data_IF_446285463445
#
_entry.id   IF_446285463445
#
_cell.length_a   1.000
_cell.length_b   1.000
_cell.length_c   1.000
_cell.angle_alpha   90.00
_cell.angle_beta   90.00
_cell.angle_gamma   90.00
#
_symmetry.space_group_name_H-M   'P 1'
#
loop_
_entity.id
_entity.type
_entity.pdbx_description
1 polymer ?
#
# COMPACT_ATOMS: atom_id res chain seq x y z
N UNK A 1 1.78 5.08 -1.36
CA UNK A 1 0.84 4.45 -1.53
C UNK A 1 -0.39 4.51 -0.90
N UNK A 2 -1.38 4.91 -1.63
CA UNK A 2 -2.56 5.68 0.25
C UNK A 2 -3.40 4.03 -0.01
N UNK A 3 -3.40 3.80 1.35
CA UNK A 3 -3.71 2.14 2.01
C UNK A 3 -5.15 1.79 2.53
N UNK A 4 -6.05 2.92 2.10
CA UNK A 4 -6.95 3.23 2.42
C UNK A 4 -8.00 2.65 1.88
N UNK A 5 -8.88 1.39 1.93
CA UNK A 5 -9.93 0.93 1.17
C UNK A 5 -11.38 1.95 1.60
N UNK A 6 -11.92 1.47 0.90
CA UNK A 6 -13.40 1.70 0.83
C UNK A 6 -14.32 0.81 -0.05
N UNK A 7 -14.96 0.10 1.19
CA UNK A 7 -15.92 -1.30 1.27
C UNK A 7 -17.34 -0.98 2.34
N UNK A 8 -18.60 -1.73 1.74
CA UNK A 8 -19.72 -1.16 2.14
C UNK A 8 -20.15 0.16 2.46
N UNK A 9 -19.60 1.01 2.01
CA UNK A 9 -19.83 2.50 1.68
C UNK A 9 -19.19 3.35 2.84
N UNK A 10 -17.96 2.78 3.38
CA UNK A 10 -17.16 3.25 4.26
C UNK A 10 -15.86 3.15 4.65
N UNK A 11 -14.65 3.65 5.02
CA UNK A 11 -13.52 3.78 4.56
C UNK A 11 -12.45 2.35 5.94
N UNK A 12 -12.20 1.61 5.04
CA UNK A 12 -10.90 0.76 6.18
C UNK A 12 -9.73 0.49 5.92
N UNK A 13 -9.35 0.31 6.93
CA UNK A 13 -7.46 0.02 7.10
C UNK A 13 -7.45 -1.19 7.19
N UNK A 14 -6.71 -2.04 5.93
CA UNK A 14 -5.92 -3.27 6.06
C UNK A 14 -5.23 -3.25 7.00
N UNK A 15 -5.37 -4.48 8.03
CA UNK A 15 -4.17 -4.73 9.27
C UNK A 15 -3.19 -4.94 9.04
N UNK A 16 -2.86 -5.08 8.00
CA UNK A 16 -1.25 -5.29 6.95
C UNK A 16 -1.22 -4.16 7.43
N UNK A 17 -1.41 -2.90 6.81
CA UNK A 17 -1.07 -1.53 6.78
C UNK A 17 -0.57 -1.11 8.12
N UNK A 18 -1.27 -1.12 9.33
CA UNK A 18 -1.18 -0.73 10.50
C UNK A 18 -0.11 -0.73 10.75
N UNK A 19 1.14 -1.22 10.96
CA UNK A 19 2.40 -1.21 11.20
C UNK A 19 2.69 0.19 10.39
N UNK A 20 2.84 0.57 8.98
CA UNK A 20 3.42 2.17 8.35
C UNK A 20 2.39 2.94 8.72
N UNK A 21 0.85 2.89 8.77
CA UNK A 21 0.61 4.01 9.08
C UNK A 21 0.78 4.51 10.62
N UNK A 22 0.93 3.69 11.05
CA UNK A 22 1.62 4.15 12.73
C UNK A 22 3.39 4.41 13.11
N UNK A 23 3.72 4.28 11.93
CA UNK A 23 5.41 4.41 12.32
C UNK A 23 5.66 3.48 13.17
N UNK A 24 5.46 2.03 12.73
CA UNK A 24 5.68 1.15 13.47
C UNK A 24 4.96 0.91 14.94
N UNK A 25 4.85 2.26 15.74
CA UNK A 25 4.49 2.09 16.63
C UNK A 25 3.09 0.83 17.57
N UNK A 26 2.55 0.30 16.71
CA UNK A 26 1.42 -1.07 16.64
C UNK A 26 2.42 -1.72 15.17
N UNK A 27 3.47 -2.67 16.01
CA UNK A 27 3.78 -3.86 15.69
C UNK A 27 3.21 -4.48 15.14
N UNK A 28 2.80 -5.75 14.28
CA UNK A 28 1.86 -6.66 13.89
C UNK A 28 1.70 -7.72 15.13
N UNK A 29 2.55 -7.56 16.09
CA UNK A 29 3.02 -8.44 17.52
C UNK A 29 1.48 -7.38 18.37
N UNK A 30 1.60 -6.43 18.40
CA UNK A 30 0.50 -5.63 19.00
C UNK A 30 -0.75 -5.13 18.47
N UNK A 31 -0.60 -5.29 16.92
CA UNK A 31 -1.89 -5.70 16.34
C UNK A 31 -3.01 -6.78 16.39
N UNK A 32 -2.30 -7.93 16.57
CA UNK A 32 -2.75 -9.07 17.14
C UNK A 32 -3.35 -8.99 18.31
N UNK A 33 -3.26 -8.56 19.18
CA UNK A 33 -2.47 -8.66 20.50
C UNK A 33 -4.30 -7.63 20.60
N UNK A 34 -4.10 -6.15 20.31
CA UNK A 34 -4.88 -5.40 20.31
C UNK A 34 -6.48 -5.82 20.09
N UNK A 35 -6.32 -6.83 18.67
CA UNK A 35 -7.69 -7.35 18.25
C UNK A 35 -7.74 -8.51 18.79
N UNK A 36 -7.10 -9.08 19.58
CA UNK A 36 -7.12 -10.47 20.51
C UNK A 36 -7.92 -9.88 21.99
N UNK A 37 -8.25 -8.55 21.85
CA UNK A 37 -8.06 -8.28 23.76
C UNK A 37 -7.13 -8.70 24.81
N UNK A 38 -6.27 -8.63 24.25
CA UNK A 38 -5.30 -9.03 25.28
C UNK A 38 -3.93 -8.54 25.08
N UNK A 39 -4.04 -7.24 24.73
CA UNK A 39 -2.64 -6.63 24.70
C UNK A 39 -3.06 -5.80 25.90
N UNK A 40 -2.05 -5.52 26.87
CA UNK A 40 -1.85 -4.78 28.42
C UNK A 40 -1.18 -3.63 28.33
N UNK A 41 -2.03 -2.31 28.81
CA UNK A 41 -3.24 -2.06 29.18
C UNK A 41 -4.03 -2.65 27.54
N UNK A 42 -5.30 -2.99 27.66
CA UNK A 42 -6.56 -3.53 27.27
C UNK A 42 -6.42 -1.91 26.40
N UNK A 43 -5.84 -1.09 25.43
CA UNK A 43 -5.55 -0.03 25.37
C UNK A 43 -6.72 0.06 23.99
N UNK A 44 -6.95 -0.77 22.88
CA UNK A 44 -7.57 -1.02 22.23
C UNK A 44 -8.96 -1.74 21.89
N UNK A 45 -9.58 -2.00 23.19
CA UNK A 45 -10.72 -2.54 23.36
C UNK A 45 -11.85 -1.81 22.82
N UNK A 46 -12.52 -2.61 22.08
CA UNK A 46 -13.81 -2.27 21.68
C UNK A 46 -12.97 -1.98 19.77
N UNK A 47 -12.33 -1.86 19.49
CA UNK A 47 -12.05 -1.96 18.26
C UNK A 47 -12.15 -3.57 17.52
N UNK A 48 -12.74 -3.75 16.42
CA UNK A 48 -13.06 -4.78 16.00
C UNK A 48 -12.41 -4.87 14.55
N UNK A 49 -11.74 -5.94 14.04
CA UNK A 49 -11.16 -6.49 12.63
C UNK A 49 -12.49 -7.28 12.19
N UNK A 50 -12.39 -6.53 10.77
CA UNK A 50 -13.47 -7.80 9.90
C UNK A 50 -12.93 -8.09 8.75
N UNK A 51 -13.15 -9.43 8.67
CA UNK A 51 -12.80 -10.19 6.80
C UNK A 51 -13.76 -10.22 5.51
N UNK A 52 -13.05 -10.06 4.84
CA UNK A 52 -14.21 -9.78 3.60
C UNK A 52 -14.52 -11.00 3.00
N UNK A 53 -16.03 -11.42 2.76
CA UNK A 53 -16.37 -12.80 2.14
C UNK A 53 -16.37 -12.34 0.65
N UNK A 54 -16.65 -13.66 -0.10
CA UNK A 54 -16.59 -13.89 -1.49
C UNK A 54 -17.98 -12.75 -2.20
N UNK A 55 -18.90 -12.39 -1.02
CA UNK A 55 -19.97 -11.94 -1.68
C UNK A 55 -19.67 -10.01 -1.73
N UNK A 56 -18.37 -9.99 -1.14
CA UNK A 56 -17.91 -8.14 -0.70
C UNK A 56 -18.31 -8.26 0.41
N UNK A 57 -19.13 -8.88 1.41
CA UNK A 57 -19.51 -8.48 2.50
C UNK A 57 -18.35 -8.70 3.86
N UNK A 58 -18.64 -7.82 4.66
CA UNK A 58 -17.88 -7.61 5.71
C UNK A 58 -18.69 -8.10 7.02
N UNK A 59 -17.75 -9.57 7.34
CA UNK A 59 -17.85 -10.56 8.57
C UNK A 59 -16.80 -9.84 9.76
N UNK A 60 -17.79 -9.92 11.01
CA UNK A 60 -16.35 -9.61 11.93
C UNK A 60 -15.66 -10.92 12.22
N UNK A 61 -14.64 -10.56 12.59
CA UNK A 61 -13.91 -11.26 13.51
C UNK A 61 -14.04 -11.79 15.24
N UNK A 62 -13.82 -12.84 15.68
CA UNK A 62 -13.99 -13.00 17.20
C UNK A 62 -12.31 -12.45 17.15
N UNK A 63 -12.45 -12.24 18.92
CA UNK A 63 -10.85 -11.91 19.54
C UNK A 63 -10.29 -13.62 19.37
N UNK A 64 -10.87 -14.72 19.57
CA UNK A 64 -10.24 -15.94 19.66
C UNK A 64 -9.32 -15.69 18.55
N UNK A 65 -10.31 -15.71 17.05
CA UNK A 65 -9.73 -16.02 15.90
C UNK A 65 -7.96 -15.60 16.01
N UNK A 66 -7.43 -14.38 16.84
CA UNK A 66 -6.03 -13.85 16.52
C UNK A 66 -5.27 -14.37 17.10
N UNK A 67 -5.86 -15.39 18.53
CA UNK A 67 -5.11 -15.80 18.86
C UNK A 67 -3.67 -16.96 18.26
N UNK A 68 -4.26 -17.67 17.42
CA UNK A 68 -3.21 -18.27 16.48
C UNK A 68 -2.15 -17.26 15.39
N UNK A 69 -2.86 -16.17 15.20
CA UNK A 69 -1.94 -15.30 14.34
C UNK A 69 -1.15 -14.76 15.46
N UNK A 70 -1.40 -14.17 16.78
CA UNK A 70 -0.50 -13.58 17.64
C UNK A 70 0.48 -14.37 18.15
N UNK A 71 0.16 -16.43 18.27
CA UNK A 71 1.38 -17.26 18.35
C UNK A 71 2.04 -17.65 17.00
N UNK A 72 1.64 -17.73 15.97
CA UNK A 72 2.76 -17.01 14.41
C UNK A 72 3.90 -16.24 14.97
N UNK A 73 3.33 -14.84 15.01
CA UNK A 73 4.35 -13.74 15.26
C UNK A 73 5.22 -13.88 16.27
N UNK A 74 4.68 -14.71 17.43
CA UNK A 74 5.33 -14.52 18.80
C UNK A 74 6.67 -15.60 17.88
N UNK A 75 6.25 -16.35 17.74
CA UNK A 75 7.41 -17.97 16.96
C UNK A 75 8.64 -17.40 16.41
N UNK A 76 7.83 -16.69 15.44
CA UNK A 76 8.49 -15.68 14.63
C UNK A 76 9.51 -15.17 14.77
N UNK A 77 9.30 -14.43 16.26
CA UNK A 77 10.11 -13.23 16.84
C UNK A 77 10.91 -14.04 17.94
N UNK A 78 10.49 -15.49 18.51
CA UNK A 78 11.22 -16.05 19.22
C UNK A 78 12.25 -17.06 18.27
N UNK A 79 12.67 -17.27 16.98
CA UNK A 79 13.12 -17.95 16.34
C UNK A 79 14.05 -16.67 15.64
N UNK A 80 13.51 -15.92 15.18
CA UNK A 80 14.90 -14.70 14.78
C UNK A 80 15.66 -14.24 15.99
N UNK A 81 15.27 -14.19 17.36
CA UNK A 81 15.66 -13.63 18.55
C UNK A 81 17.12 -14.80 18.72
N UNK A 82 16.73 -16.04 18.77
CA UNK A 82 17.38 -17.32 18.72
C UNK A 82 18.74 -17.35 18.16
N UNK A 83 18.57 -16.74 16.80
CA UNK A 83 19.66 -16.63 15.69
C UNK A 83 21.02 -15.31 16.01
N UNK A 84 20.14 -14.24 16.50
CA UNK A 84 20.85 -12.94 17.15
C UNK A 84 22.13 -13.19 17.68
N UNK A 85 23.25 -12.55 17.14
CA UNK A 85 24.80 -12.20 17.73
C UNK A 85 24.36 -11.11 18.49
N UNK A 86 24.33 -10.11 17.47
CA UNK A 86 24.30 -8.61 18.57
C UNK A 86 22.40 -8.56 18.39
N UNK A 87 21.92 -7.73 19.47
CA UNK A 87 20.78 -6.91 19.44
C UNK A 87 20.19 -6.27 18.65
N UNK A 88 19.06 -7.19 17.82
CA UNK A 88 17.92 -6.34 17.05
C UNK A 88 18.58 -6.36 15.39
N UNK A 89 19.37 -7.55 14.98
CA UNK A 89 20.25 -7.71 13.95
C UNK A 89 19.27 -8.04 13.00
N UNK A 90 18.46 -8.96 13.34
CA UNK A 90 17.27 -9.62 12.48
C UNK A 90 16.06 -8.78 12.66
N UNK A 91 16.51 -7.17 12.88
CA UNK A 91 15.04 -6.49 13.16
C UNK A 91 14.43 -6.12 11.36
N UNK A 92 15.48 -5.84 10.36
CA UNK A 92 14.81 -5.73 9.28
C UNK A 92 14.09 -7.06 8.73
N UNK A 93 14.34 -8.17 8.77
CA UNK A 93 14.28 -9.56 8.55
C UNK A 93 12.47 -9.49 9.38
N UNK A 94 12.70 -9.49 10.61
CA UNK A 94 11.50 -9.08 11.09
C UNK A 94 10.53 -8.74 10.83
N UNK A 95 10.52 -7.08 10.26
CA UNK A 95 9.87 -6.12 9.64
C UNK A 95 8.81 -6.77 8.18
N UNK A 96 9.90 -7.28 7.68
CA UNK A 96 9.79 -7.87 6.24
C UNK A 96 8.65 -9.39 6.48
N UNK A 97 8.97 -10.65 7.19
CA UNK A 97 8.73 -11.79 7.23
C UNK A 97 7.62 -11.72 8.63
N UNK A 98 6.95 -10.56 9.06
CA UNK A 98 6.14 -10.58 10.09
C UNK A 98 4.46 -9.71 9.71
N UNK A 99 4.37 -9.35 8.63
CA UNK A 99 3.57 -8.81 7.74
C UNK A 99 2.90 -9.66 6.92
N UNK A 100 3.25 -10.73 6.06
CA UNK A 100 2.53 -11.87 5.59
C UNK A 100 1.78 -12.19 6.88
N UNK A 101 2.02 -12.93 8.05
CA UNK A 101 1.71 -13.51 9.12
C UNK A 101 -0.10 -12.56 10.03
N UNK A 102 0.23 -11.47 9.67
CA UNK A 102 -1.08 -10.42 9.60
C UNK A 102 -2.01 -11.09 8.18
N UNK A 103 -3.63 -11.71 8.07
CA UNK A 103 -4.48 -11.86 7.54
C UNK A 103 -4.86 -11.17 6.31
N UNK A 104 -4.92 -12.05 5.46
CA UNK A 104 -4.86 -11.17 3.55
C UNK A 104 -6.62 -10.81 4.04
N UNK A 105 -7.11 -10.32 2.97
CA UNK A 105 -8.65 -9.86 3.33
C UNK A 105 -8.94 -9.03 4.38
N UNK A 106 -8.40 -8.96 5.83
CA UNK A 106 -8.82 -8.77 6.96
C UNK A 106 -8.42 -6.89 7.30
N UNK A 107 -9.60 -6.51 7.90
CA UNK A 107 -9.34 -4.72 8.04
C UNK A 107 -10.19 -4.32 9.37
N UNK A 108 -9.81 -3.09 9.81
CA UNK A 108 -10.60 -2.02 10.36
C UNK A 108 -10.94 -1.20 10.09
N UNK A 109 -12.31 -0.80 10.50
CA UNK A 109 -12.76 0.47 9.92
C UNK A 109 -12.41 1.63 10.48
N UNK A 110 -12.00 2.78 9.50
CA UNK A 110 -10.73 3.56 9.86
C UNK A 110 -11.20 4.59 10.66
N UNK A 111 -12.39 5.00 11.07
CA UNK A 111 -12.83 5.73 12.18
C UNK A 111 -12.96 5.58 13.06
N UNK A 112 -13.14 3.75 13.48
CA UNK A 112 -12.95 3.34 14.59
C UNK A 112 -11.46 3.09 15.08
N UNK A 113 -10.52 3.05 14.29
CA UNK A 113 -9.36 3.14 14.46
C UNK A 113 -9.05 4.30 14.69
N UNK A 114 -9.26 5.81 14.52
CA UNK A 114 -8.40 6.77 14.60
C UNK A 114 -8.85 7.15 15.51
N UNK A 115 -10.22 6.81 16.31
CA UNK A 115 -10.57 6.99 17.86
C UNK A 115 -10.09 6.22 18.75
N UNK A 116 -10.07 4.98 18.70
CA UNK A 116 -8.98 4.02 19.54
C UNK A 116 -7.52 4.27 19.78
N UNK A 117 -6.82 5.15 18.40
CA UNK A 117 -5.72 5.15 18.27
C UNK A 117 -5.33 6.60 18.96
N UNK A 118 -6.26 7.45 18.37
CA UNK A 118 -5.96 9.29 19.27
C UNK A 118 -6.22 8.82 20.61
N UNK A 119 -7.07 8.37 21.05
CA UNK A 119 -7.45 7.66 22.85
C UNK A 119 -6.71 7.73 23.32
N UNK A 120 -5.47 6.86 22.51
CA UNK A 120 -4.14 6.33 23.62
C UNK A 120 -2.62 6.71 23.13
N UNK A 121 -2.80 7.18 21.77
CA UNK A 121 -1.21 7.76 21.62
C UNK A 121 -1.28 9.15 21.04
N UNK A 122 -2.57 9.50 20.69
CA UNK A 122 -2.69 10.89 20.19
C UNK A 122 -2.94 12.01 21.30
N UNK A 123 -3.04 11.26 23.12
CA UNK A 123 -3.30 12.22 24.19
C UNK A 123 -2.36 13.07 24.88
N UNK A 124 -2.16 14.06 24.94
CA UNK A 124 -1.37 15.12 25.73
C UNK A 124 -0.79 14.67 26.85
N UNK A 125 -1.39 13.52 27.63
CA UNK A 125 -1.38 13.05 28.81
C UNK A 125 0.22 11.55 28.53
N UNK A 126 0.39 11.81 27.28
CA UNK A 126 1.21 10.32 26.96
C UNK A 126 2.66 11.64 26.93
N UNK A 127 3.61 11.50 27.97
CA UNK A 127 4.84 12.18 27.61
C UNK A 127 5.40 11.40 27.46
N UNK A 128 6.11 11.78 26.08
CA UNK A 128 7.06 11.12 25.46
C UNK A 128 8.34 11.86 25.21
N UNK A 129 9.06 11.61 26.02
CA UNK A 129 10.38 11.70 25.87
C UNK A 129 11.31 12.35 24.89
N UNK A 130 10.95 11.46 24.21
CA UNK A 130 11.53 11.41 22.33
C UNK A 130 11.07 11.90 21.42
N UNK A 131 9.57 12.36 21.56
CA UNK A 131 8.36 12.80 20.08
C UNK A 131 9.14 13.12 18.92
N UNK A 132 8.90 12.45 17.82
CA UNK A 132 8.80 13.04 16.59
C UNK A 132 8.24 13.87 15.88
N UNK A 133 8.58 14.72 14.91
CA UNK A 133 7.31 15.00 14.40
C UNK A 133 6.69 13.74 13.31
N UNK A 134 4.71 13.79 13.49
CA UNK A 134 3.97 13.01 12.87
C UNK A 134 4.27 11.64 14.08
N UNK A 135 4.38 11.15 15.29
CA UNK A 135 4.35 10.15 16.06
C UNK A 135 3.09 10.46 16.52
N UNK A 136 1.72 11.49 16.42
CA UNK A 136 0.99 10.98 16.97
C UNK A 136 -0.16 10.90 15.78
N UNK A 137 0.22 11.25 14.52
CA UNK A 137 -0.68 11.24 13.36
C UNK A 137 -0.56 9.88 13.10
N UNK A 138 -1.76 9.72 12.26
CA UNK A 138 -1.70 8.81 11.62
C UNK A 138 -1.60 8.59 9.63
N UNK A 139 -0.40 7.96 9.29
CA UNK A 139 0.29 8.58 7.58
C UNK A 139 -1.03 7.52 6.86
N UNK A 140 -1.83 7.91 6.34
CA UNK A 140 -2.35 7.34 5.16
C UNK A 140 -1.68 6.63 3.50
N UNK A 141 -0.43 7.75 3.63
CA UNK A 141 -0.13 7.40 2.71
C UNK A 141 1.61 6.88 2.90
N UNK A 142 1.90 5.71 3.87
CA UNK A 142 3.55 5.50 4.13
C UNK A 142 4.24 5.86 2.91
N UNK A 143 5.37 5.64 3.38
CA UNK A 143 6.31 4.73 2.64
C UNK A 143 5.95 3.30 2.73
N UNK A 144 6.03 2.53 1.70
CA UNK A 144 5.95 1.04 2.04
C UNK A 144 6.85 0.19 1.33
N UNK A 145 8.03 -0.20 1.12
CA UNK A 145 8.84 -1.15 0.46
C UNK A 145 7.83 -1.75 -0.47
N UNK A 146 8.79 -1.44 -1.62
CA UNK A 146 7.74 -2.49 -2.92
C UNK A 146 7.15 -3.69 -3.03
N UNK A 147 7.76 -4.69 -2.17
CA UNK A 147 7.57 -5.64 -1.98
C UNK A 147 6.81 -6.16 -1.18
N UNK A 148 6.29 -5.14 0.33
CA UNK A 148 5.36 -5.81 0.61
C UNK A 148 4.20 -4.61 0.25
N UNK A 149 3.94 -4.25 -0.89
CA UNK A 149 2.89 -3.40 -1.33
C UNK A 149 1.58 -4.60 -2.01
N UNK A 150 1.98 -5.56 -2.52
CA UNK A 150 0.74 -6.35 -3.08
C UNK A 150 0.36 -7.40 -2.17
N UNK A 151 1.41 -7.63 -1.00
CA UNK A 151 0.71 -8.04 0.53
C UNK A 151 0.18 -7.53 1.66
N UNK A 152 0.29 -6.21 1.38
CA UNK A 152 -0.88 -5.32 2.18
C UNK A 152 -2.05 -5.40 1.41
N UNK A 153 -2.51 -5.72 0.73
CA UNK A 153 -3.62 -5.48 -0.16
C UNK A 153 -4.41 -6.87 -0.58
N UNK A 154 -3.19 -8.23 -0.35
CA UNK A 154 -4.37 -9.47 -0.48
C UNK A 154 -5.03 -9.46 0.28
N UNK A 155 -6.23 -10.28 -0.55
CA UNK A 155 -7.35 -10.91 -0.25
C UNK A 155 -8.16 -9.68 -0.23
N UNK A 156 -8.07 -8.36 -0.51
CA UNK A 156 -9.16 -7.66 -1.00
C UNK A 156 -8.84 -7.57 -2.88
N UNK A 157 -9.97 -8.05 -3.46
CA UNK A 157 -10.37 -7.58 -4.35
C UNK A 157 -9.27 -6.54 -5.63
N UNK A 158 -8.08 -6.58 -6.15
CA UNK A 158 -7.55 -6.09 -7.01
C UNK A 158 -8.33 -5.66 -8.47
N UNK A 159 -8.74 -3.94 -9.00
CA UNK A 159 -9.71 -3.78 -9.81
C UNK A 159 -9.18 -4.76 -11.25
N UNK A 160 -10.36 -5.63 -11.71
CA UNK A 160 -10.17 -6.33 -12.17
C UNK A 160 -11.42 -7.28 -12.77
N UNK A 161 -11.86 -8.29 -11.39
CA UNK A 161 -12.57 -9.70 -11.86
C UNK A 161 -14.13 -9.31 -11.16
N UNK A 162 -14.20 -8.54 -10.81
CA UNK A 162 -16.28 -8.04 -10.46
C UNK A 162 -16.21 -6.51 -10.63
N UNK A 163 -17.16 -6.43 -10.75
CA UNK A 163 -17.92 -4.90 -11.29
C UNK A 163 -18.07 -4.56 -10.51
N UNK A 164 -17.79 -3.07 -10.54
CA UNK A 164 -18.21 -2.31 -9.31
C UNK A 164 -17.50 -1.74 -8.02
N UNK A 165 -16.13 -1.38 -8.20
CA UNK A 165 -15.68 -0.56 -7.51
C UNK A 165 -15.64 1.07 -8.23
N UNK A 166 -16.59 1.92 -7.85
CA UNK A 166 -16.65 3.49 -7.77
C UNK A 166 -15.59 3.61 -6.68
N UNK A 167 -14.52 3.73 -7.19
CA UNK A 167 -13.66 4.12 -6.07
C UNK A 167 -13.63 5.45 -6.03
N UNK A 168 -14.31 5.87 -5.15
CA UNK A 168 -14.21 7.37 -4.23
C UNK A 168 -12.83 7.97 -4.02
N UNK A 169 -11.68 7.77 -4.96
CA UNK A 169 -10.92 8.26 -5.55
C UNK A 169 -11.44 9.72 -6.34
N UNK A 170 -12.95 9.79 -6.98
CA UNK A 170 -13.57 10.23 -7.56
C UNK A 170 -13.99 11.32 -6.47
N UNK A 171 -13.21 12.60 -6.42
CA UNK A 171 -13.54 13.55 -6.05
C UNK A 171 -12.71 14.60 -6.33
N UNK A 172 -10.96 14.05 -6.13
CA UNK A 172 -10.15 14.75 -6.52
C UNK A 172 -9.66 15.18 -7.43
N UNK A 173 -9.72 14.35 -8.77
CA UNK A 173 -9.20 13.48 -10.14
C UNK A 173 -10.15 13.33 -10.98
N UNK A 174 -11.67 13.88 -10.73
CA UNK A 174 -12.70 13.21 -12.07
C UNK A 174 -12.22 14.05 -12.97
N UNK A 175 -11.61 15.24 -13.04
CA UNK A 175 -11.71 15.60 -14.21
C UNK A 175 -9.76 14.74 -14.89
N UNK A 176 -9.30 14.15 -14.32
CA UNK A 176 -8.26 12.92 -14.74
C UNK A 176 -8.52 12.19 -15.33
N UNK A 177 -8.40 11.80 -16.78
CA UNK A 177 -8.99 10.65 -17.34
C UNK A 177 -7.80 9.53 -17.10
N UNK A 178 -8.47 8.29 -16.91
CA UNK A 178 -7.57 6.94 -17.05
C UNK A 178 -6.28 7.20 -18.01
N UNK A 179 -6.60 7.99 -19.59
CA UNK A 179 -6.06 7.49 -20.39
C UNK A 179 -4.64 8.88 -19.97
N UNK A 180 -4.91 9.90 -19.66
CA UNK A 180 -4.02 10.85 -18.53
C UNK A 180 -3.46 9.90 -17.35
N UNK A 181 -3.81 9.43 -17.11
CA UNK A 181 -2.97 8.53 -15.99
C UNK A 181 -1.98 7.37 -16.34
N UNK A 182 -2.31 6.72 -17.29
CA UNK A 182 -1.46 6.06 -18.39
C UNK A 182 -0.42 6.61 -19.07
N UNK A 183 -0.75 7.66 -19.91
CA UNK A 183 0.55 8.66 -20.05
C UNK A 183 1.25 9.01 -19.37
N UNK A 184 1.24 9.75 -18.55
CA UNK A 184 2.35 9.97 -17.20
C UNK A 184 3.06 8.78 -16.89
N UNK A 185 2.04 7.29 -16.62
CA UNK A 185 2.65 6.43 -16.68
C UNK A 185 3.76 5.79 -17.28
N UNK A 186 3.24 5.67 -18.55
CA UNK A 186 4.68 6.15 -20.07
C UNK A 186 5.61 6.32 -20.29
N UNK A 187 5.07 7.92 -20.03
CA UNK A 187 6.57 8.89 -20.06
C UNK A 187 7.66 8.22 -18.96
N UNK A 188 7.29 8.11 -17.16
CA UNK A 188 7.59 7.84 -16.08
C UNK A 188 8.72 6.21 -17.05
N UNK A 189 7.46 5.42 -17.54
CA UNK A 189 8.58 4.05 -17.83
C UNK A 189 9.73 4.07 -18.73
N UNK A 190 9.27 5.00 -20.14
CA UNK A 190 10.22 5.39 -21.10
C UNK A 190 11.08 6.27 -21.21
N UNK A 191 10.82 7.14 -20.40
CA UNK A 191 11.92 8.58 -20.82
C UNK A 191 12.91 8.74 -19.24
N UNK A 192 12.24 8.19 -17.98
CA UNK A 192 12.62 8.99 -16.64
C UNK A 192 14.17 8.07 -16.80
N UNK A 193 14.81 7.39 -17.54
CA UNK A 193 16.19 6.88 -17.25
C UNK A 193 17.10 7.44 -19.06
N UNK A 194 16.05 8.31 -19.88
CA UNK A 194 16.62 8.69 -21.39
C UNK A 194 17.39 9.74 -21.22
N UNK A 195 18.75 9.69 -21.30
CA UNK A 195 19.81 10.53 -21.38
C UNK A 195 19.76 11.99 -22.32
N UNK A 196 19.45 12.89 -22.16
CA UNK A 196 19.68 14.00 -23.06
C UNK A 196 20.42 14.39 -24.10
N UNK A 197 21.68 13.61 -24.06
CA UNK A 197 22.65 14.03 -24.92
C UNK A 197 22.76 12.60 -25.56
N UNK A 198 21.93 11.51 -25.28
CA UNK A 198 22.29 10.36 -25.72
C UNK A 198 21.17 9.49 -26.53
N UNK A 199 21.10 9.69 -27.79
CA UNK A 199 20.38 9.41 -29.09
C UNK A 199 19.42 7.69 -28.49
N UNK A 200 20.33 6.54 -28.31
CA UNK A 200 20.61 5.28 -27.69
C UNK A 200 19.94 4.82 -26.51
N UNK A 201 19.67 6.20 -25.73
CA UNK A 201 18.84 5.69 -24.34
C UNK A 201 16.92 5.96 -24.81
N UNK A 202 17.09 7.07 -25.70
CA UNK A 202 15.64 7.21 -26.59
C UNK A 202 14.49 6.11 -26.64
N UNK A 203 13.14 6.20 -26.03
CA UNK A 203 12.37 5.12 -26.74
C UNK A 203 12.10 5.08 -27.91
N UNK A 204 11.50 4.29 -28.84
CA UNK A 204 11.40 4.38 -30.26
C UNK A 204 9.69 4.59 -30.20
N UNK A 205 9.49 5.53 -30.56
CA UNK A 205 7.72 6.00 -30.40
C UNK A 205 6.78 4.67 -31.01
N UNK A 206 7.01 3.76 -32.09
CA UNK A 206 6.27 2.77 -31.97
C UNK A 206 6.31 1.73 -30.89
N UNK A 207 7.53 1.34 -30.08
CA UNK A 207 7.08 0.69 -29.20
C UNK A 207 6.55 1.10 -28.13
N UNK A 208 6.84 2.61 -27.86
CA UNK A 208 5.87 3.13 -27.20
C UNK A 208 3.56 3.11 -27.16
N UNK A 209 3.96 3.70 -28.23
CA UNK A 209 2.76 3.12 -28.84
C UNK A 209 1.90 2.09 -28.98
N UNK A 210 2.61 0.87 -29.04
CA UNK A 210 2.26 -1.11 -28.52
C UNK A 210 2.34 -0.72 -27.52
N UNK A 211 3.05 -0.15 -26.06
CA UNK A 211 2.52 -0.35 -25.19
C UNK A 211 1.44 0.12 -24.45
N UNK A 212 1.00 1.35 -24.78
CA UNK A 212 -0.09 2.39 -24.85
C UNK A 212 -1.44 1.00 -25.21
N UNK A 213 -1.48 0.47 -26.44
CA UNK A 213 -2.40 -0.30 -27.09
C UNK A 213 -2.66 -1.41 -25.56
N UNK A 214 -1.66 -2.48 -25.83
CA UNK A 214 -1.80 -2.89 -24.42
C UNK A 214 -2.28 -2.05 -23.46
N UNK A 215 -2.53 -1.20 -22.90
CA UNK A 215 -3.14 -0.75 -21.75
C UNK A 215 -4.71 -0.20 -21.96
N UNK A 216 -5.01 -0.54 -23.21
CA UNK A 216 -6.57 0.17 -23.71
C UNK A 216 -6.30 1.00 -24.34
N UNK A 217 -5.37 1.91 -25.64
CA UNK A 217 -5.75 2.87 -26.01
C UNK A 217 -6.18 2.31 -27.42
N UNK A 218 -6.28 2.96 -28.72
CA UNK A 218 -7.21 2.85 -30.03
C UNK A 218 -5.18 2.52 -30.26
N UNK A 219 -5.01 2.29 -31.71
CA UNK A 219 -3.68 2.14 -32.82
C UNK A 219 -3.73 3.84 -32.81
N UNK A 220 -4.59 4.33 -33.49
CA UNK A 220 -4.84 5.55 -33.61
C UNK A 220 -4.26 6.55 -31.94
N UNK A 221 -4.92 6.40 -31.03
CA UNK A 221 -5.03 7.36 -29.86
C UNK A 221 -3.35 6.76 -29.16
N UNK A 222 -3.01 5.61 -29.41
CA UNK A 222 -1.65 4.76 -28.48
C UNK A 222 -0.55 5.99 -29.39
N UNK A 223 -0.57 5.92 -30.94
CA UNK A 223 0.48 6.88 -31.54
C UNK A 223 0.50 8.01 -31.45
N UNK A 224 -0.82 9.23 -30.91
CA UNK A 224 -0.87 9.90 -30.13
C UNK A 224 -0.27 10.37 -28.94
N UNK A 225 -0.45 8.88 -28.25
CA UNK A 225 -0.07 9.33 -26.68
C UNK A 225 1.39 9.57 -26.64
N UNK A 226 2.17 8.04 -27.80
CA UNK A 226 3.47 8.37 -27.41
C UNK A 226 4.43 9.51 -27.77
N UNK A 227 3.31 9.99 -28.40
CA UNK A 227 4.19 11.49 -29.68
C UNK A 227 3.94 12.52 -28.19
N UNK A 228 2.59 12.36 -27.50
CA UNK A 228 2.57 13.39 -26.45
C UNK A 228 3.54 13.48 -25.18
N UNK A 229 3.78 12.02 -25.01
CA UNK A 229 4.81 11.89 -23.97
C UNK A 229 6.21 12.40 -23.67
N UNK A 230 6.62 12.63 -24.80
CA UNK A 230 8.44 12.97 -25.64
C UNK A 230 8.23 13.75 -25.27
N UNK A 231 9.50 14.41 -24.29
CA UNK A 231 9.78 15.35 -23.75
C UNK A 231 10.19 16.50 -24.96
N UNK A 232 9.84 17.87 -24.65
CA UNK A 232 10.68 18.74 -25.93
C UNK A 232 11.87 18.89 -25.97
N UNK A 233 13.11 18.11 -24.97
CA UNK A 233 14.04 17.84 -25.85
C UNK A 233 14.54 16.69 -26.61
N UNK A 234 13.75 15.97 -27.03
CA UNK A 234 14.04 14.67 -27.11
C UNK A 234 14.07 15.24 -28.75
N UNK A 235 14.78 14.44 -29.80
CA UNK A 235 14.87 14.77 -31.26
C UNK A 235 13.66 14.38 -31.53
N UNK A 236 13.17 14.84 -32.85
CA UNK A 236 11.81 14.74 -33.87
C UNK A 236 12.51 13.76 -34.96
N UNK A 237 12.40 13.19 -35.68
CA UNK A 237 12.30 12.17 -36.69
C UNK A 237 12.72 10.93 -36.71
N UNK A 238 12.77 9.99 -37.42
CA UNK A 238 13.12 8.92 -37.48
C UNK A 238 14.16 8.47 -36.81
N UNK A 239 14.53 7.59 -36.35
CA UNK A 239 15.50 7.23 -35.94
C UNK A 239 16.78 6.06 -36.75
N UNK A 240 17.60 6.32 -37.31
CA UNK A 240 18.47 5.83 -38.70
C UNK A 240 18.16 4.39 -38.28
N UNK A 241 17.67 3.23 -39.33
CA UNK A 241 17.89 1.76 -39.08
C UNK A 241 19.18 1.75 -39.05
N UNK A 242 19.43 0.66 -38.18
CA UNK A 242 21.09 0.22 -37.93
C UNK A 242 21.19 -0.87 -40.01
N UNK A 243 21.86 -0.70 -40.25
CA UNK A 243 22.22 -1.84 -41.55
C UNK A 243 22.86 -2.59 -41.01
#
# INVERSE_FOLDING_TARGET
MNVILFTEGREAIPVRAIPFITGWLMSPINVAASLANIDLPKKFKGLNAYHLLPNGKAAKMLPKEWDGIAWGLQALSDKLQSDEKIKDENNLVWRRDSIPLLPAGVFVWKDEFEQVFTRFYGSESHIRLEEREGDRELSYSPMIPSELRVTIIEGFAMPGETGAWKNRRSTDRDYVSDKLIRMNQGAEKFWANADRNDRDTHPDNAKVAVWFEQHGFSPTLAKKAATLIRPEWAPTGRKPEEQ
#
